data_IF_254595507961
#
_entry.id   IF_254595507961
#
_cell.length_a   1.000
_cell.length_b   1.000
_cell.length_c   1.000
_cell.angle_alpha   90.00
_cell.angle_beta   90.00
_cell.angle_gamma   90.00
#
_symmetry.space_group_name_H-M   'P 1'
#
loop_
_entity.id
_entity.type
_entity.pdbx_description
1 polymer ?
#
# COMPACT_ATOMS: atom_id res chain seq x y z
N UNK A 1 -17.69 -1.02 18.28
CA UNK A 1 -16.11 -0.69 18.50
C UNK A 1 -16.43 -1.21 19.66
N UNK A 2 -15.35 -2.74 20.36
CA UNK A 2 -16.20 -3.16 21.42
C UNK A 2 -14.42 -3.00 22.30
N UNK A 3 -14.32 -2.50 23.43
CA UNK A 3 -13.81 -2.96 24.12
C UNK A 3 -13.53 -3.40 25.43
N UNK A 4 -11.93 -4.85 25.50
CA UNK A 4 -12.44 -6.17 25.99
C UNK A 4 -11.92 -5.94 27.56
N UNK A 5 -10.79 -5.07 27.46
CA UNK A 5 -9.92 -5.31 28.63
C UNK A 5 -9.70 -3.80 28.56
N UNK A 6 -8.60 -2.96 29.35
CA UNK A 6 -7.84 -1.83 29.63
C UNK A 6 -6.43 -2.25 28.48
N UNK A 7 -6.36 -0.97 27.40
CA UNK A 7 -5.67 -1.39 26.47
C UNK A 7 -6.08 -2.14 25.24
N UNK A 8 -6.98 -3.06 25.09
CA UNK A 8 -7.44 -4.39 24.03
C UNK A 8 -8.95 -3.39 23.16
N UNK A 9 -8.65 -3.55 21.80
CA UNK A 9 -10.03 -3.39 21.46
C UNK A 9 -10.02 -4.22 20.21
N UNK A 10 -11.58 -4.33 19.73
CA UNK A 10 -11.73 -5.19 18.88
C UNK A 10 -12.72 -4.92 18.00
N UNK A 11 -12.47 -4.04 17.00
CA UNK A 11 -13.22 -4.13 15.61
C UNK A 11 -13.47 -4.92 14.65
N UNK A 12 -15.21 -4.99 14.09
CA UNK A 12 -15.30 -5.69 12.73
C UNK A 12 -16.22 -5.28 12.26
N UNK A 13 -16.29 -5.00 10.76
CA UNK A 13 -17.47 -4.06 9.76
C UNK A 13 -18.00 -5.06 8.66
N UNK A 14 -18.89 -4.93 8.25
CA UNK A 14 -19.44 -5.47 7.12
C UNK A 14 -20.29 -4.80 6.37
N UNK A 15 -19.75 -4.63 5.12
CA UNK A 15 -20.41 -3.13 4.36
C UNK A 15 -20.58 -3.73 2.76
N UNK A 16 -21.50 -3.38 2.11
CA UNK A 16 -21.67 -3.54 0.45
C UNK A 16 -21.61 -1.72 0.10
N UNK A 17 -20.97 -1.79 -1.06
CA UNK A 17 -20.80 -1.03 -2.03
C UNK A 17 -20.55 -1.04 -3.31
N UNK A 18 -21.18 -0.14 -4.13
CA UNK A 18 -21.54 -0.13 -5.50
C UNK A 18 -20.84 1.25 -5.97
N UNK A 19 -20.17 0.99 -7.86
CA UNK A 19 -20.10 1.76 -8.03
C UNK A 19 -20.90 2.16 -9.74
N UNK A 20 -21.44 2.94 -10.01
CA UNK A 20 -22.06 2.87 -11.09
C UNK A 20 -20.86 3.18 -12.27
N UNK A 21 -21.85 2.73 -13.78
CA UNK A 21 -20.83 2.86 -14.67
C UNK A 21 -20.69 4.78 -14.80
N UNK A 22 -19.23 4.98 -15.29
CA UNK A 22 -19.25 6.09 -15.72
C UNK A 22 -20.34 6.83 -17.41
N UNK A 23 -20.18 7.82 -17.33
CA UNK A 23 -20.58 8.67 -18.68
C UNK A 23 -19.43 8.07 -20.08
N UNK A 24 -18.67 7.38 -19.95
CA UNK A 24 -17.64 7.15 -20.42
C UNK A 24 -17.90 6.06 -21.08
N UNK A 25 -18.41 5.01 -20.11
CA UNK A 25 -18.47 3.65 -20.45
C UNK A 25 -19.57 3.27 -20.90
N UNK A 26 -20.89 4.45 -20.42
CA UNK A 26 -22.09 4.15 -21.56
C UNK A 26 -22.30 4.82 -22.79
N UNK A 27 -21.68 5.79 -22.60
CA UNK A 27 -22.11 6.99 -24.21
C UNK A 27 -20.51 7.06 -25.36
N UNK A 28 -19.36 6.97 -24.59
CA UNK A 28 -18.58 7.29 -25.48
C UNK A 28 -17.95 6.39 -26.84
N UNK A 29 -18.86 6.86 -28.06
CA UNK A 29 -18.85 5.77 -29.43
C UNK A 29 -16.99 5.98 -29.52
N UNK A 30 -16.68 4.59 -30.09
CA UNK A 30 -17.88 3.33 -30.34
C UNK A 30 -17.39 2.91 -29.59
N UNK A 31 -16.73 2.78 -28.14
CA UNK A 31 -16.02 1.88 -26.86
C UNK A 31 -16.75 2.14 -25.72
N UNK A 32 -18.43 2.00 -26.14
CA UNK A 32 -19.29 2.45 -25.24
C UNK A 32 -20.14 1.00 -24.95
N UNK A 33 -21.14 1.18 -24.08
CA UNK A 33 -21.87 -0.24 -23.34
C UNK A 33 -23.48 0.62 -22.60
N UNK A 34 -24.42 0.99 -23.10
CA UNK A 34 -25.45 1.76 -22.34
C UNK A 34 -26.33 0.86 -21.23
N UNK A 35 -25.53 -0.94 -21.82
CA UNK A 35 -26.62 -1.68 -20.98
C UNK A 35 -25.65 -1.96 -19.59
N UNK A 36 -24.61 -1.21 -19.42
CA UNK A 36 -23.92 -1.92 -18.20
C UNK A 36 -24.85 -1.39 -16.85
N UNK A 37 -24.33 -2.13 -15.89
CA UNK A 37 -24.84 -2.64 -14.51
C UNK A 37 -23.91 -2.02 -13.62
N UNK A 38 -24.03 -1.66 -12.42
CA UNK A 38 -23.39 -0.97 -11.49
C UNK A 38 -22.28 -2.23 -10.84
N UNK A 39 -21.35 -2.22 -10.67
CA UNK A 39 -20.23 -2.62 -10.36
C UNK A 39 -21.12 -3.04 -8.16
N UNK A 40 -20.97 -3.90 -7.52
CA UNK A 40 -20.99 -3.91 -6.15
C UNK A 40 -19.71 -5.24 -5.99
N UNK A 41 -19.40 -4.44 -4.78
CA UNK A 41 -18.84 -5.15 -3.55
C UNK A 41 -19.37 -5.55 -2.55
N UNK A 42 -19.13 -6.95 -1.57
CA UNK A 42 -19.44 -6.92 -0.10
C UNK A 42 -18.10 -6.94 0.39
N UNK A 43 -17.52 -6.12 1.80
CA UNK A 43 -16.45 -6.19 2.51
C UNK A 43 -16.69 -6.43 3.28
N UNK A 44 -15.91 -7.42 4.22
CA UNK A 44 -15.80 -7.38 5.71
C UNK A 44 -14.43 -7.34 5.98
N UNK A 45 -14.46 -6.65 7.48
CA UNK A 45 -13.12 -6.74 7.94
C UNK A 45 -13.06 -7.40 9.58
N UNK A 46 -11.91 -7.77 10.29
CA UNK A 46 -11.83 -7.55 11.81
C UNK A 46 -10.65 -6.94 11.97
N UNK A 47 -10.52 -6.13 12.72
CA UNK A 47 -9.14 -5.67 14.10
C UNK A 47 -9.09 -5.45 15.16
N UNK A 48 -7.75 -6.35 15.17
CA UNK A 48 -7.53 -6.36 16.27
C UNK A 48 -6.19 -5.33 16.88
N UNK A 49 -6.62 -4.02 18.18
CA UNK A 49 -5.36 -3.83 18.67
C UNK A 49 -5.52 -3.82 20.16
N UNK A 50 -4.11 -3.57 20.92
CA UNK A 50 -3.30 -3.63 21.61
C UNK A 50 -2.36 -2.82 22.04
N UNK A 51 -2.63 -2.35 22.89
CA UNK A 51 -1.80 -1.08 23.48
C UNK A 51 -0.88 -1.67 24.90
N UNK A 52 0.18 -1.59 25.08
CA UNK A 52 0.88 -1.93 26.61
C UNK A 52 0.68 -0.50 26.97
N UNK A 53 1.37 -0.96 28.33
CA UNK A 53 1.98 0.37 28.99
C UNK A 53 2.75 1.21 28.80
N UNK A 54 3.86 0.51 27.76
CA UNK A 54 4.91 0.94 27.78
C UNK A 54 5.10 1.28 26.60
N UNK A 55 4.05 2.00 25.66
CA UNK A 55 4.05 2.83 24.82
C UNK A 55 3.69 1.92 23.29
N UNK A 56 4.47 0.66 23.41
CA UNK A 56 4.43 -0.40 22.12
C UNK A 56 2.76 -0.54 22.04
N UNK A 57 1.79 -0.47 20.84
CA UNK A 57 0.80 -0.66 20.04
C UNK A 57 0.66 -1.82 18.98
N UNK A 58 0.47 -2.98 19.07
CA UNK A 58 0.25 -3.93 17.96
C UNK A 58 -1.23 -3.69 17.55
N UNK A 59 -1.45 -3.92 16.19
CA UNK A 59 -2.62 -3.88 14.89
C UNK A 59 -2.44 -5.01 14.46
N UNK A 60 -3.58 -6.08 14.61
CA UNK A 60 -3.80 -6.83 13.53
C UNK A 60 -5.00 -6.31 12.90
N UNK A 61 -4.90 -6.81 11.62
CA UNK A 61 -6.22 -6.89 10.78
C UNK A 61 -6.53 -7.90 9.69
N UNK A 62 -8.05 -8.72 9.83
CA UNK A 62 -7.83 -9.81 8.47
C UNK A 62 -8.93 -8.94 7.52
N UNK A 63 -9.36 -8.51 6.07
CA UNK A 63 -9.93 -8.57 5.27
C UNK A 63 -10.48 -9.38 4.55
N UNK A 64 -11.75 -9.43 3.55
CA UNK A 64 -12.12 -10.11 2.64
C UNK A 64 -13.25 -8.94 1.95
N UNK A 65 -13.10 -8.85 0.35
CA UNK A 65 -13.77 -8.31 -0.47
C UNK A 65 -14.38 -9.18 -1.60
N UNK A 66 -15.56 -8.92 -2.10
CA UNK A 66 -15.92 -10.10 -2.93
C UNK A 66 -16.92 -8.90 -3.84
N UNK A 67 -16.01 -8.88 -5.08
CA UNK A 67 -16.48 -7.79 -5.70
C UNK A 67 -17.32 -8.75 -7.44
N UNK A 68 -18.47 -8.21 -7.69
CA UNK A 68 -19.05 -8.50 -8.74
C UNK A 68 -19.61 -7.64 -9.69
N UNK A 69 -19.91 -8.01 -10.71
CA UNK A 69 -20.04 -7.31 -12.10
C UNK A 69 -19.34 -6.52 -12.63
N UNK A 70 -17.69 -6.50 -12.33
CA UNK A 70 -16.71 -5.56 -12.46
C UNK A 70 -17.07 -5.20 -14.19
N UNK A 71 -16.71 -3.96 -14.38
CA UNK A 71 -16.91 -3.61 -15.78
C UNK A 71 -15.75 -3.48 -16.35
N UNK A 72 -14.94 -4.65 -17.23
CA UNK A 72 -13.95 -5.19 -18.06
C UNK A 72 -14.07 -4.67 -19.64
N UNK A 73 -13.08 -4.16 -20.29
CA UNK A 73 -12.94 -4.27 -21.86
C UNK A 73 -13.38 -5.71 -22.38
N UNK A 74 -13.90 -6.03 -23.23
CA UNK A 74 -13.91 -7.01 -24.19
C UNK A 74 -12.92 -6.98 -25.20
N UNK A 75 -12.52 -8.51 -25.89
CA UNK A 75 -11.52 -8.33 -27.04
C UNK A 75 -12.00 -7.15 -28.29
N UNK A 76 -13.10 -6.34 -28.21
CA UNK A 76 -13.34 -5.82 -29.14
C UNK A 76 -12.80 -4.40 -28.22
N UNK A 77 -12.67 -3.93 -27.42
CA UNK A 77 -12.45 -2.70 -26.11
C UNK A 77 -13.93 -2.61 -25.67
N UNK A 78 -14.70 -2.95 -25.72
CA UNK A 78 -16.14 -2.56 -25.24
C UNK A 78 -16.57 -2.96 -23.91
N UNK A 79 -16.61 -1.88 -22.92
CA UNK A 79 -16.85 -2.37 -21.69
C UNK A 79 -18.28 -3.12 -21.32
N UNK A 80 -17.87 -4.47 -20.75
CA UNK A 80 -18.70 -5.44 -20.17
C UNK A 80 -18.99 -5.81 -18.64
N UNK A 81 -20.12 -6.17 -18.14
CA UNK A 81 -19.76 -6.91 -16.50
C UNK A 81 -18.98 -8.06 -16.80
N UNK A 82 -18.19 -8.48 -16.97
CA UNK A 82 -17.83 -9.56 -17.13
C UNK A 82 -16.82 -9.98 -16.14
N UNK A 83 -16.60 -9.04 -15.30
CA UNK A 83 -14.99 -9.27 -14.27
C UNK A 83 -15.79 -9.61 -12.69
N UNK A 84 -15.22 -10.41 -12.06
CA UNK A 84 -15.18 -10.83 -10.77
C UNK A 84 -13.88 -10.89 -10.28
N UNK A 85 -14.17 -10.03 -8.79
CA UNK A 85 -12.66 -10.60 -7.72
C UNK A 85 -13.24 -10.83 -6.71
N UNK A 86 -12.29 -11.47 -6.06
CA UNK A 86 -11.95 -11.79 -4.62
C UNK A 86 -10.70 -11.38 -3.69
N UNK A 87 -10.74 -10.42 -2.98
CA UNK A 87 -9.64 -10.09 -2.38
C UNK A 87 -9.73 -10.29 -0.79
N UNK A 88 -8.66 -11.23 -0.25
CA UNK A 88 -8.75 -11.27 1.10
C UNK A 88 -7.40 -11.13 1.41
N UNK A 89 -7.36 -11.23 2.67
CA UNK A 89 -6.03 -10.81 3.40
C UNK A 89 -5.00 -10.63 4.76
N UNK A 90 -4.40 -9.97 5.14
CA UNK A 90 -4.26 -9.46 6.88
C UNK A 90 -2.89 -8.44 6.93
N UNK A 91 -2.94 -7.93 7.56
CA UNK A 91 -2.19 -7.00 8.20
C UNK A 91 -1.46 -7.02 9.76
N UNK A 92 -0.28 -7.07 9.73
CA UNK A 92 0.24 -7.02 11.30
C UNK A 92 1.32 -5.72 11.33
N UNK A 93 1.03 -4.95 12.20
CA UNK A 93 1.50 -3.32 12.26
C UNK A 93 2.14 -3.70 14.20
N UNK A 94 3.42 -3.11 14.36
CA UNK A 94 3.93 -2.51 15.14
C UNK A 94 3.88 -1.01 15.42
N UNK A 95 3.81 -0.47 16.35
CA UNK A 95 4.03 0.88 16.58
C UNK A 95 3.99 1.62 17.83
N UNK A 96 4.76 2.73 17.74
CA UNK A 96 5.78 3.12 18.97
C UNK A 96 6.86 3.29 19.63
N UNK A 97 6.90 2.73 20.72
CA UNK A 97 8.67 2.70 20.97
C UNK A 97 8.57 0.86 21.28
N UNK A 98 9.56 0.29 20.10
CA UNK A 98 9.91 -0.72 20.10
C UNK A 98 11.19 -1.28 20.47
N UNK A 99 11.91 -0.23 21.18
CA UNK A 99 13.17 -0.90 21.77
C UNK A 99 13.34 0.57 22.73
N UNK A 100 14.28 0.35 23.66
CA UNK A 100 14.55 1.59 24.90
C UNK A 100 15.08 2.93 23.90
N UNK A 101 15.74 2.97 22.51
CA UNK A 101 15.68 3.85 21.84
C UNK A 101 15.23 4.03 20.72
N UNK A 102 14.63 2.97 20.31
CA UNK A 102 14.17 3.03 19.08
C UNK A 102 12.45 2.78 19.09
N UNK A 103 11.93 4.20 18.09
CA UNK A 103 10.70 4.17 17.98
C UNK A 103 10.79 4.28 16.86
N UNK A 104 9.31 3.87 16.16
CA UNK A 104 9.06 3.85 14.59
C UNK A 104 7.17 3.25 14.86
N UNK A 105 7.31 2.78 13.33
CA UNK A 105 6.49 1.92 12.67
C UNK A 105 6.49 0.90 11.98
N UNK A 106 6.24 -0.50 11.48
CA UNK A 106 6.60 -1.29 10.82
C UNK A 106 5.42 -2.02 10.78
N UNK A 107 4.35 -2.52 9.61
CA UNK A 107 3.84 -2.90 9.03
C UNK A 107 4.31 -3.91 7.77
N UNK A 108 3.24 -5.28 7.98
CA UNK A 108 3.86 -6.12 6.92
C UNK A 108 1.89 -6.31 6.36
N UNK A 109 1.61 -6.13 5.36
CA UNK A 109 0.10 -6.88 4.23
C UNK A 109 0.86 -8.40 3.77
N UNK A 110 0.02 -9.44 3.93
CA UNK A 110 -0.26 -10.36 2.83
C UNK A 110 -1.29 -10.16 2.56
N UNK A 111 -1.60 -10.18 0.66
CA UNK A 111 -2.72 -10.23 0.14
C UNK A 111 -3.25 -10.85 -0.81
N UNK A 112 -4.13 -11.83 -0.87
CA UNK A 112 -4.64 -12.25 -2.31
C UNK A 112 -5.50 -11.68 -2.98
N UNK A 113 -5.28 -11.45 -3.93
CA UNK A 113 -6.08 -10.46 -5.08
C UNK A 113 -6.45 -11.60 -5.97
N UNK A 114 -7.42 -12.03 -6.49
CA UNK A 114 -7.83 -13.27 -7.77
C UNK A 114 -8.97 -12.62 -8.70
N UNK A 115 -8.48 -12.68 -9.80
CA UNK A 115 -10.14 -12.77 -10.24
C UNK A 115 -10.73 -14.07 -10.64
N UNK A 116 -12.05 -14.24 -10.19
CA UNK A 116 -12.58 -15.14 -10.20
C UNK A 116 -13.07 -15.68 -11.63
N UNK A 117 -13.09 -14.90 -12.54
CA UNK A 117 -13.05 -15.28 -14.29
C UNK A 117 -12.05 -15.44 -14.81
N UNK A 118 -11.00 -15.96 -14.22
CA UNK A 118 -10.18 -16.31 -14.87
C UNK A 118 -9.07 -17.26 -14.11
N UNK A 119 -8.90 -17.12 -12.56
CA UNK A 119 -8.76 -17.55 -11.79
C UNK A 119 -7.06 -16.94 -11.53
N UNK A 120 -6.24 -15.48 -12.07
CA UNK A 120 -5.38 -15.28 -12.41
C UNK A 120 -5.28 -14.39 -11.14
N UNK A 121 -4.62 -14.29 -10.58
CA UNK A 121 -3.85 -12.70 -10.04
C UNK A 121 -4.47 -11.62 -10.26
N UNK A 122 -4.67 -10.77 -9.40
CA UNK A 122 -4.80 -9.26 -10.22
C UNK A 122 -3.56 -8.33 -10.18
N UNK A 123 -3.36 -7.86 -11.42
CA UNK A 123 -2.33 -7.14 -12.31
C UNK A 123 -2.04 -6.07 -10.56
N UNK A 124 -0.38 -5.65 -10.34
CA UNK A 124 -0.12 -4.87 -9.22
C UNK A 124 -0.06 -5.06 -8.05
N UNK A 125 -1.04 -5.77 -7.37
CA UNK A 125 -1.45 -6.59 -6.33
C UNK A 125 -0.13 -7.63 -5.77
N UNK A 126 1.08 -6.89 -5.15
CA UNK A 126 1.82 -8.52 -4.53
C UNK A 126 1.05 -8.96 -3.28
N UNK A 127 1.63 -10.25 -3.57
CA UNK A 127 0.86 -11.29 -2.31
C UNK A 127 1.17 -10.53 -0.80
N UNK A 128 2.42 -10.35 -0.91
CA UNK A 128 3.65 -9.70 0.50
C UNK A 128 3.92 -8.31 0.07
N UNK A 129 3.85 -7.01 1.25
CA UNK A 129 3.49 -5.80 1.20
C UNK A 129 4.73 -5.66 2.64
N UNK A 130 5.24 -5.08 2.88
CA UNK A 130 5.73 -4.22 3.99
C UNK A 130 6.66 -2.85 3.75
N UNK A 131 6.11 -2.24 5.15
CA UNK A 131 7.12 -0.79 5.47
C UNK A 131 7.23 -0.56 7.07
N UNK A 132 8.38 0.00 6.86
CA UNK A 132 9.08 0.06 8.55
C UNK A 132 9.82 1.84 8.29
N UNK A 133 8.97 2.73 9.17
CA UNK A 133 9.62 3.53 9.47
C UNK A 133 10.02 3.80 10.92
N UNK A 134 11.20 3.86 11.35
CA UNK A 134 12.01 3.93 11.78
C UNK A 134 13.03 5.00 12.74
N UNK A 135 13.20 5.46 13.93
CA UNK A 135 13.60 6.35 13.95
C UNK A 135 14.64 6.13 15.72
N UNK A 136 15.54 7.00 15.44
CA UNK A 136 16.58 6.86 17.19
C UNK A 136 17.08 7.88 17.32
N UNK A 137 16.85 8.61 18.22
CA UNK A 137 18.07 9.71 19.07
C UNK A 137 19.09 9.27 19.06
N UNK A 138 20.00 10.43 18.45
CA UNK A 138 21.69 10.00 18.20
C UNK A 138 21.91 12.21 19.26
N UNK A 139 23.07 11.75 18.73
CA UNK A 139 24.08 12.92 19.55
C UNK A 139 23.92 14.10 18.61
N UNK A 140 22.91 14.66 18.84
CA UNK A 140 22.80 16.31 18.28
C UNK A 140 21.50 16.23 16.94
N UNK A 141 20.88 15.14 17.06
CA UNK A 141 19.55 15.13 16.43
C UNK A 141 18.80 13.55 16.20
N UNK A 142 18.16 13.64 15.21
CA UNK A 142 17.28 12.11 15.03
C UNK A 142 17.66 11.25 13.57
N UNK A 143 18.06 10.52 13.74
CA UNK A 143 18.29 8.96 12.61
C UNK A 143 17.26 8.40 12.49
N UNK A 144 16.46 8.39 11.01
CA UNK A 144 15.42 8.13 10.69
C UNK A 144 15.97 7.48 9.51
N UNK A 145 15.14 5.78 9.43
CA UNK A 145 15.19 5.23 8.69
C UNK A 145 13.62 4.54 7.72
N UNK A 146 13.71 4.63 6.66
CA UNK A 146 12.02 3.96 5.69
C UNK A 146 12.80 3.04 5.10
N UNK A 147 11.93 1.87 5.25
CA UNK A 147 12.34 0.97 4.51
C UNK A 147 10.56 0.43 3.58
N UNK A 148 10.10 0.24 2.36
CA UNK A 148 9.07 -0.23 1.89
C UNK A 148 9.81 -1.97 0.84
N UNK A 149 9.42 -2.65 1.32
CA UNK A 149 9.46 -4.05 0.51
C UNK A 149 7.86 -4.04 -0.57
N UNK A 150 7.73 -4.30 -1.86
CA UNK A 150 6.68 -4.77 -2.49
C UNK A 150 7.50 -6.58 -2.90
N UNK A 151 6.78 -7.38 -3.12
CA UNK A 151 6.94 -8.77 -3.36
C UNK A 151 6.65 -8.77 -4.91
N UNK A 152 6.94 -9.84 -5.43
CA UNK A 152 6.40 -10.01 -7.20
C UNK A 152 5.06 -10.17 -7.34
N UNK A 153 4.69 -9.79 -8.25
CA UNK A 153 3.39 -9.05 -8.81
C UNK A 153 3.21 -8.73 -10.23
N UNK A 154 2.34 -9.64 -11.01
CA UNK A 154 2.11 -9.27 -12.51
C UNK A 154 1.78 -7.98 -12.81
N UNK A 155 2.24 -7.51 -13.76
CA UNK A 155 2.01 -6.40 -14.53
C UNK A 155 1.61 -6.94 -16.04
N UNK A 156 1.27 -5.67 -16.83
CA UNK A 156 1.40 -5.93 -18.32
C UNK A 156 2.52 -4.97 -18.75
N UNK A 157 2.94 -5.65 -19.70
CA UNK A 157 4.08 -4.44 -20.42
C UNK A 157 3.92 -3.56 -21.39
N UNK A 158 3.97 -2.74 -21.15
CA UNK A 158 3.76 -1.78 -21.83
C UNK A 158 3.73 -1.44 -23.34
N UNK A 159 4.86 -2.39 -24.21
CA UNK A 159 5.47 -2.29 -25.46
C UNK A 159 4.35 -3.69 -25.73
N UNK A 160 4.33 -4.76 -25.33
CA UNK A 160 3.89 -5.62 -26.06
C UNK A 160 2.61 -6.51 -25.63
N UNK A 161 2.21 -5.59 -24.28
CA UNK A 161 0.75 -6.10 -23.83
C UNK A 161 0.62 -7.48 -23.53
N UNK A 162 1.59 -7.92 -23.31
CA UNK A 162 1.74 -9.36 -22.72
C UNK A 162 1.38 -9.17 -21.02
N UNK A 163 1.01 -10.14 -20.46
CA UNK A 163 1.04 -10.29 -18.48
C UNK A 163 3.09 -10.39 -18.75
N UNK A 164 3.27 -9.68 -17.44
CA UNK A 164 4.72 -10.22 -17.19
C UNK A 164 4.79 -10.20 -15.36
N UNK A 165 5.60 -11.06 -15.11
CA UNK A 165 6.16 -10.80 -13.51
C UNK A 165 7.24 -10.21 -13.00
N UNK A 166 6.72 -9.27 -12.55
CA UNK A 166 7.89 -8.10 -11.88
C UNK A 166 8.10 -8.63 -10.82
N UNK A 167 9.58 -8.39 -10.85
CA UNK A 167 10.22 -8.77 -9.12
C UNK A 167 10.05 -8.19 -8.26
N UNK A 168 9.92 -8.76 -7.08
CA UNK A 168 10.06 -7.78 -5.74
C UNK A 168 11.08 -7.14 -5.57
N UNK A 169 11.09 -5.81 -4.89
CA UNK A 169 12.21 -4.88 -4.19
C UNK A 169 11.63 -4.50 -2.44
N UNK A 170 13.22 -4.33 -2.08
CA UNK A 170 13.34 -3.69 -1.21
C UNK A 170 13.99 -1.97 -1.10
N UNK A 171 13.38 -1.30 -1.02
CA UNK A 171 13.62 0.04 -1.54
C UNK A 171 14.09 1.10 0.26
N UNK A 172 15.59 1.02 0.84
CA UNK A 172 15.81 1.73 2.01
C UNK A 172 16.50 3.40 1.75
N UNK A 173 16.12 3.92 2.51
CA UNK A 173 15.85 5.39 2.44
C UNK A 173 16.25 5.82 4.08
N UNK A 174 17.44 7.01 4.56
CA UNK A 174 17.41 7.17 4.77
C UNK A 174 17.95 8.89 5.12
N UNK A 175 17.36 9.09 6.60
CA UNK A 175 17.41 10.72 7.05
C UNK A 175 18.48 11.10 8.43
N UNK A 176 18.88 12.07 8.42
CA UNK A 176 19.68 12.63 9.24
C UNK A 176 19.07 13.82 9.62
N UNK A 177 18.26 14.49 10.90
CA UNK A 177 17.47 15.35 11.36
C UNK A 177 18.65 16.63 12.16
N UNK A 178 19.68 17.47 12.27
CA UNK A 178 19.96 18.17 12.92
C UNK A 178 19.83 19.59 13.36
N UNK A 179 19.32 19.59 14.71
CA UNK A 179 19.09 20.71 15.07
C UNK A 179 19.99 22.29 14.57
N UNK A 180 19.75 23.21 14.20
CA UNK A 180 20.46 24.73 14.07
C UNK A 180 20.15 25.76 14.90
N UNK A 181 20.83 26.64 15.18
CA UNK A 181 20.28 28.22 16.05
C UNK A 181 19.25 28.45 15.33
N UNK A 182 18.65 29.33 15.91
CA UNK A 182 17.59 30.31 15.37
C UNK A 182 16.31 29.42 15.38
N UNK A 183 15.51 28.36 16.01
CA UNK A 183 15.10 27.43 15.53
C UNK A 183 14.97 26.52 14.19
N UNK A 184 16.34 26.60 13.51
CA UNK A 184 16.40 26.27 12.05
C UNK A 184 16.78 24.33 12.49
N UNK A 185 16.69 23.96 11.48
CA UNK A 185 16.91 22.25 11.02
C UNK A 185 17.39 21.93 10.13
N UNK A 186 18.70 21.68 9.89
CA UNK A 186 19.32 20.77 8.76
C UNK A 186 18.75 19.23 8.29
N UNK A 187 18.47 19.04 7.55
CA UNK A 187 18.13 17.70 6.89
C UNK A 187 19.20 17.27 5.94
N UNK A 188 20.00 15.88 6.54
CA UNK A 188 20.82 15.30 5.11
C UNK A 188 20.14 13.74 4.69
N UNK A 189 19.82 13.89 3.49
CA UNK A 189 18.83 12.50 3.46
C UNK A 189 19.80 11.55 2.14
N UNK A 190 18.96 10.30 2.46
CA UNK A 190 19.97 9.17 0.79
C UNK A 190 18.51 8.52 0.58
N UNK A 191 17.99 8.97 -0.56
CA UNK A 191 17.24 8.20 -1.22
C UNK A 191 17.54 6.35 -1.90
N UNK A 192 16.58 5.78 -1.91
CA UNK A 192 17.65 4.26 -2.11
C UNK A 192 19.02 4.26 -1.92
N UNK A 193 19.28 3.68 -0.53
CA UNK A 193 20.73 3.38 -0.35
C UNK A 193 21.54 2.44 -0.88
N UNK A 194 20.27 1.85 -1.21
CA UNK A 194 21.48 0.32 -1.66
C UNK A 194 21.30 0.68 -3.06
N UNK A 195 20.90 1.46 -3.69
CA UNK A 195 21.18 2.12 -5.95
C UNK A 195 20.12 0.88 -6.71
N UNK A 196 18.69 0.56 -5.72
CA UNK A 196 18.41 -0.69 -6.26
C UNK A 196 17.67 -0.26 -7.41
N UNK A 197 17.45 -1.11 -8.79
CA UNK A 197 17.36 -0.71 -9.86
C UNK A 197 15.64 -1.68 -9.87
N UNK A 198 14.91 -0.66 -9.56
CA UNK A 198 13.20 -1.21 -9.45
C UNK A 198 12.09 -0.65 -10.61
N UNK A 199 11.08 -1.38 -10.28
CA UNK A 199 9.83 -0.44 -11.54
C UNK A 199 8.65 -0.81 -10.41
N UNK A 200 8.09 0.02 -10.13
CA UNK A 200 6.70 0.42 -9.47
C UNK A 200 5.50 0.29 -10.38
N UNK A 201 5.94 0.35 -11.92
CA UNK A 201 5.13 0.07 -12.81
C UNK A 201 5.79 -0.47 -14.05
N UNK A 202 5.34 -1.86 -14.55
CA UNK A 202 6.13 -2.25 -15.62
C UNK A 202 6.32 -1.16 -17.17
N UNK A 203 8.07 -1.19 -17.38
CA UNK A 203 8.13 0.28 -18.38
C UNK A 203 8.39 1.56 -17.33
N UNK A 204 8.27 1.78 -16.54
CA UNK A 204 8.68 2.37 -15.69
C UNK A 204 9.35 2.97 -14.65
N UNK A 205 10.80 3.01 -15.18
CA UNK A 205 11.90 2.97 -13.79
C UNK A 205 11.84 3.96 -12.67
N UNK A 206 11.94 3.31 -11.73
CA UNK A 206 12.28 4.63 -10.63
C UNK A 206 13.65 5.20 -10.12
N UNK A 207 13.53 6.30 -10.11
CA UNK A 207 15.17 7.19 -9.85
C UNK A 207 16.20 6.36 -8.58
N UNK A 208 17.64 6.30 -9.78
CA UNK A 208 18.22 5.54 -8.37
C UNK A 208 18.42 6.17 -7.40
N UNK A 209 20.13 5.61 -6.74
CA UNK A 209 20.24 6.68 -5.39
C UNK A 209 20.29 8.03 -5.27
N UNK A 210 19.82 8.80 -4.60
CA UNK A 210 19.63 10.15 -4.92
C UNK A 210 20.54 10.75 -3.13
N UNK A 211 20.63 11.97 -2.77
CA UNK A 211 21.03 12.54 -2.00
C UNK A 211 20.83 13.73 -2.09
N UNK A 212 20.83 14.59 -0.62
CA UNK A 212 19.83 15.39 -0.41
C UNK A 212 20.55 16.31 0.73
N UNK A 213 20.39 17.88 0.77
CA UNK A 213 20.85 18.62 2.08
C UNK A 213 19.09 19.74 1.88
N UNK A 214 18.55 19.91 3.20
CA UNK A 214 17.56 20.67 3.00
C UNK A 214 17.98 21.43 4.52
N UNK A 215 17.86 22.74 4.51
CA UNK A 215 17.38 23.32 5.81
C UNK A 215 15.93 24.06 5.51
N UNK A 216 15.81 24.06 6.99
CA UNK A 216 14.06 24.40 7.34
C UNK A 216 14.25 25.37 8.41
N UNK A 217 13.54 26.70 8.46
CA UNK A 217 13.45 27.35 9.46
C UNK A 217 11.81 28.14 9.53
N UNK A 218 11.47 28.48 10.75
CA UNK A 218 10.07 28.71 11.34
C UNK A 218 10.50 30.23 11.88
N UNK A 219 9.58 31.21 10.43
CA UNK A 219 9.34 32.60 11.10
C UNK A 219 8.17 32.72 11.85
#
# INVERSE_FOLDING_TARGET
MHVIREGLQLRAGIGHTFRGPSFSELYFAPFNNPNLRPESAWSADLGFTWRTPGGLEVRSSLFAVAATDMIRPDASFVPQNIARATITGGSLELAGRLAPRLGGVINVTATRAVDESTGAQLLRVPFLTGSAALHVQVAGGTLSALATYVGNRPDIDPASFARVDMPGYLVTNLRFALGAPEQGQWQIGVDNVGDVQYEPIAGYPAPGRTVFIAFAERF
#
